data_IF_884627066294
#
_entry.id   IF_884627066294
#
_cell.length_a   1.000
_cell.length_b   1.000
_cell.length_c   1.000
_cell.angle_alpha   90.00
_cell.angle_beta   90.00
_cell.angle_gamma   90.00
#
_symmetry.space_group_name_H-M   'P 1'
#
loop_
_entity.id
_entity.type
_entity.pdbx_description
1 polymer ?
#
# COMPACT_ATOMS: atom_id res chain seq x y z
N UNK A 1 -12.75 15.38 -11.36
CA UNK A 1 -12.14 14.42 -11.78
C UNK A 1 -10.34 14.29 -11.95
N UNK A 2 -10.17 15.11 -12.89
CA UNK A 2 -8.77 15.39 -13.11
C UNK A 2 -7.81 15.79 -11.50
N UNK A 3 -7.89 16.74 -10.96
CA UNK A 3 -7.33 16.91 -9.94
C UNK A 3 -7.70 15.65 -8.70
N UNK A 4 -8.42 14.95 -8.65
CA UNK A 4 -9.05 13.98 -7.51
C UNK A 4 -8.12 12.31 -8.03
N UNK A 5 -7.72 12.54 -9.01
CA UNK A 5 -6.92 11.15 -10.35
C UNK A 5 -5.63 11.72 -9.69
N UNK A 6 -5.05 13.04 -9.39
CA UNK A 6 -3.65 13.45 -9.95
C UNK A 6 -2.88 13.03 -8.11
N UNK A 7 -4.33 13.84 -7.44
CA UNK A 7 -3.96 13.60 -6.29
C UNK A 7 -3.81 12.16 -5.73
N UNK A 8 -4.94 11.07 -6.11
CA UNK A 8 -4.86 9.50 -5.98
C UNK A 8 -3.48 9.04 -6.18
N UNK A 9 -2.94 9.54 -7.53
CA UNK A 9 -1.40 9.11 -7.98
C UNK A 9 -0.45 9.46 -7.40
N UNK A 10 -0.61 10.63 -6.77
CA UNK A 10 0.48 11.31 -5.79
C UNK A 10 1.11 10.31 -4.97
N UNK A 11 -0.45 10.33 -3.75
CA UNK A 11 -0.22 9.21 -2.96
C UNK A 11 0.36 8.08 -2.90
N UNK A 12 -0.28 7.40 -4.12
CA UNK A 12 -0.19 5.77 -4.01
C UNK A 12 1.24 5.62 -4.62
N UNK A 13 1.95 6.71 -5.23
CA UNK A 13 3.40 6.82 -5.95
C UNK A 13 4.00 6.93 -4.53
N UNK A 14 3.80 8.03 -3.75
CA UNK A 14 4.92 7.90 -2.35
C UNK A 14 4.50 6.97 -1.38
N UNK A 15 3.44 6.14 -1.56
CA UNK A 15 3.13 4.54 -0.69
C UNK A 15 3.86 3.81 -1.17
N UNK A 16 3.59 3.42 -2.50
CA UNK A 16 4.07 2.36 -3.31
C UNK A 16 6.14 2.39 -2.74
N UNK A 17 6.48 3.89 -3.21
CA UNK A 17 7.67 3.81 -4.03
C UNK A 17 8.45 3.95 -2.48
N UNK A 18 8.05 4.38 -1.39
CA UNK A 18 8.29 4.36 -0.40
C UNK A 18 8.82 2.82 0.44
N UNK A 19 7.49 2.18 0.06
CA UNK A 19 8.03 0.46 0.34
C UNK A 19 9.10 -0.31 -0.60
N UNK A 20 9.09 0.40 -1.58
CA UNK A 20 10.18 -0.19 -2.63
C UNK A 20 11.35 0.33 -2.46
N UNK A 21 11.67 1.44 -1.56
CA UNK A 21 13.41 1.71 -1.03
C UNK A 21 13.33 0.93 0.10
N UNK A 22 12.21 0.83 1.09
CA UNK A 22 12.42 0.04 2.02
C UNK A 22 12.18 -1.55 2.06
N UNK A 23 12.23 -1.86 1.10
CA UNK A 23 12.38 -3.31 1.07
C UNK A 23 13.95 -3.36 -0.02
N UNK A 24 14.22 -2.94 -0.60
CA UNK A 24 15.11 -3.03 -1.60
C UNK A 24 16.58 -2.59 -1.16
N UNK A 25 16.24 -1.57 -0.83
CA UNK A 25 17.56 -0.68 0.25
C UNK A 25 17.83 -0.54 1.46
N UNK A 26 16.66 -0.83 1.80
CA UNK A 26 17.17 -0.77 3.63
C UNK A 26 17.10 -1.88 4.15
N UNK A 27 15.99 -2.64 3.89
CA UNK A 27 16.29 -3.72 4.19
C UNK A 27 17.20 -5.01 4.31
N UNK A 28 17.76 -5.12 3.35
CA UNK A 28 18.45 -6.15 2.61
C UNK A 28 19.72 -6.12 3.51
N UNK A 29 20.27 -4.89 3.85
CA UNK A 29 21.48 -4.39 4.77
C UNK A 29 21.06 -4.68 5.88
N UNK A 30 20.28 -3.92 6.73
CA UNK A 30 19.63 -4.20 7.99
C UNK A 30 19.34 -5.82 8.46
N UNK A 31 19.14 -6.53 7.41
CA UNK A 31 19.03 -7.70 7.69
C UNK A 31 20.55 -8.50 7.70
N UNK A 32 21.10 -8.17 6.31
CA UNK A 32 22.66 -8.95 7.05
C UNK A 32 23.46 -8.24 8.05
N UNK A 33 23.71 -6.80 8.46
CA UNK A 33 23.97 -6.67 9.61
C UNK A 33 23.43 -7.01 11.09
N UNK A 34 22.27 -7.53 10.90
CA UNK A 34 21.43 -7.72 11.87
C UNK A 34 21.78 -6.54 13.01
N UNK A 35 21.10 -5.34 12.31
CA UNK A 35 21.17 -3.85 12.63
C UNK A 35 19.57 -3.65 12.20
N UNK A 36 18.66 -3.06 13.28
CA UNK A 36 17.64 -2.17 13.11
C UNK A 36 17.54 -0.77 12.92
N UNK A 37 18.57 -0.11 13.04
CA UNK A 37 18.87 1.59 13.15
C UNK A 37 18.71 1.80 12.09
N UNK A 38 19.00 1.09 10.77
CA UNK A 38 18.33 1.63 9.32
C UNK A 38 16.92 1.38 9.21
N UNK A 39 16.55 0.75 9.24
CA UNK A 39 15.11 0.39 9.31
C UNK A 39 14.21 1.30 10.22
N UNK A 40 14.61 1.56 11.39
CA UNK A 40 14.35 2.83 12.41
C UNK A 40 14.27 3.87 11.65
N UNK A 41 15.10 4.57 11.60
CA UNK A 41 15.39 6.14 10.83
C UNK A 41 14.91 5.91 9.33
N UNK A 42 15.06 4.69 8.55
CA UNK A 42 13.84 5.09 7.52
C UNK A 42 12.12 5.33 7.87
N UNK A 43 11.83 4.40 8.60
CA UNK A 43 10.48 4.27 9.12
C UNK A 43 9.94 5.98 9.46
N UNK A 44 11.12 6.66 10.49
CA UNK A 44 10.57 7.78 11.30
C UNK A 44 10.69 8.53 10.41
N UNK A 45 11.32 9.04 9.48
CA UNK A 45 11.16 9.77 8.53
C UNK A 45 10.04 9.62 7.71
N UNK A 46 10.24 8.78 6.96
CA UNK A 46 9.26 7.85 5.63
C UNK A 46 7.61 8.26 6.65
N UNK A 47 7.23 7.67 7.77
CA UNK A 47 6.12 7.73 7.91
C UNK A 47 5.15 9.06 8.16
N UNK A 48 5.85 10.38 8.51
CA UNK A 48 5.59 12.10 8.77
C UNK A 48 4.87 12.05 6.81
N UNK A 49 5.08 11.38 5.93
CA UNK A 49 4.77 11.64 4.53
C UNK A 49 4.48 10.74 3.99
N UNK A 50 4.57 9.15 4.45
CA UNK A 50 3.66 7.66 3.57
C UNK A 50 2.44 7.70 4.98
N UNK A 51 2.12 7.91 5.98
CA UNK A 51 0.70 8.31 6.56
C UNK A 51 -0.15 9.02 5.86
N UNK A 52 -0.26 10.63 5.85
CA UNK A 52 -0.31 11.45 5.21
C UNK A 52 -1.17 10.93 3.47
N UNK A 53 0.40 10.42 2.78
CA UNK A 53 0.19 9.90 1.63
C UNK A 53 -1.00 8.61 1.17
N UNK A 54 -0.98 7.33 2.15
CA UNK A 54 -1.93 6.85 2.32
C UNK A 54 -3.47 7.01 2.48
N UNK A 55 -3.50 8.29 3.34
CA UNK A 55 -4.85 8.88 4.24
C UNK A 55 -5.29 9.03 2.64
N UNK A 56 -4.27 9.98 1.63
CA UNK A 56 -4.41 11.11 0.42
C UNK A 56 -5.44 9.93 -0.40
N UNK A 57 -4.33 8.73 -0.59
CA UNK A 57 -4.77 8.02 -1.91
C UNK A 57 -6.68 7.01 -1.42
N UNK A 58 -6.53 7.17 -0.19
CA UNK A 58 -7.30 6.07 0.33
C UNK A 58 -8.59 6.85 -0.16
N UNK A 59 -8.68 8.31 0.81
CA UNK A 59 -9.87 8.97 0.49
C UNK A 59 -10.50 9.26 -1.32
N UNK A 60 -9.04 9.93 -2.12
CA UNK A 60 -9.28 10.11 -3.47
C UNK A 60 -9.92 8.94 -3.80
N UNK A 61 -9.41 8.05 -3.87
CA UNK A 61 -9.54 6.50 -4.22
C UNK A 61 -10.78 6.02 -4.08
N UNK A 62 -11.85 5.91 -3.20
CA UNK A 62 -13.49 5.62 -2.51
C UNK A 62 -13.79 7.06 -3.42
N UNK A 63 -13.44 8.17 -3.42
CA UNK A 63 -14.07 9.31 -4.23
C UNK A 63 -14.41 8.83 -5.89
N UNK A 64 -13.28 8.61 -6.15
CA UNK A 64 -13.01 8.19 -7.21
C UNK A 64 -13.71 6.72 -8.51
N UNK A 65 -13.94 5.46 -6.97
CA UNK A 65 -14.73 4.68 -7.17
C UNK A 65 -16.29 5.08 -7.32
N UNK A 66 -16.59 5.86 -6.43
CA UNK A 66 -17.96 6.32 -6.57
C UNK A 66 -18.55 7.07 -7.89
N UNK A 67 -17.69 7.62 -8.39
CA UNK A 67 -17.59 8.38 -9.71
C UNK A 67 -17.85 7.57 -11.07
N UNK A 68 -17.08 6.50 -10.47
CA UNK A 68 -17.34 5.22 -12.04
C UNK A 68 -18.24 4.10 -12.07
N UNK A 69 -18.73 4.14 -10.63
CA UNK A 69 -19.56 2.54 -10.09
C UNK A 69 -20.53 3.06 -8.72
N UNK A 70 -21.61 3.37 -9.45
CA UNK A 70 -22.75 3.52 -7.68
C UNK A 70 -22.55 2.29 -6.59
N UNK A 71 -22.66 3.32 -5.64
CA UNK A 71 -21.82 2.15 -4.37
C UNK A 71 -22.41 1.12 -4.16
N UNK A 72 -24.28 1.32 -4.59
CA UNK A 72 -24.52 -0.19 -4.11
C UNK A 72 -24.50 -1.21 -5.23
N UNK A 73 -23.64 -0.72 -6.30
CA UNK A 73 -23.46 -1.82 -7.38
C UNK A 73 -21.92 -1.89 -6.97
N UNK A 74 -21.34 -2.19 -6.45
CA UNK A 74 -19.24 -2.20 -5.86
C UNK A 74 -19.26 -3.81 -5.40
N UNK A 75 -20.18 -4.07 -5.45
CA UNK A 75 -20.27 -5.90 -5.49
C UNK A 75 -21.11 -6.80 -6.00
N UNK A 76 -21.45 -6.01 -7.40
CA UNK A 76 -21.97 -6.76 -8.23
C UNK A 76 -20.79 -7.29 -9.09
N UNK A 77 -21.64 -8.04 -10.24
CA UNK A 77 -20.38 -8.73 -11.28
C UNK A 77 -19.89 -8.10 -12.33
N UNK A 78 -19.76 -7.17 -12.69
CA UNK A 78 -19.20 -6.20 -13.77
C UNK A 78 -17.79 -5.84 -13.49
N UNK A 79 -16.77 -6.01 -14.58
CA UNK A 79 -15.69 -5.52 -14.70
C UNK A 79 -14.68 -4.85 -13.48
N UNK A 80 -16.24 -3.61 -13.81
CA UNK A 80 -15.17 -2.73 -12.99
C UNK A 80 -15.44 -2.74 -11.19
N UNK A 81 -17.15 -3.20 -11.03
CA UNK A 81 -17.13 -3.84 -9.75
C UNK A 81 -15.86 -5.38 -9.36
N UNK A 82 -15.41 -5.46 -9.33
CA UNK A 82 -14.31 -6.29 -9.40
C UNK A 82 -13.41 -5.70 -9.15
N UNK A 83 -12.65 -4.68 -9.67
CA UNK A 83 -11.69 -4.04 -9.46
C UNK A 83 -12.18 -3.09 -8.62
N UNK A 84 -13.01 -2.46 -8.28
CA UNK A 84 -13.45 -1.97 -6.89
C UNK A 84 -12.92 -2.90 -5.83
N UNK A 85 -13.68 -4.44 -5.69
CA UNK A 85 -13.61 -5.42 -4.64
C UNK A 85 -12.15 -5.71 -4.36
N UNK A 86 -11.66 -5.65 -5.59
CA UNK A 86 -9.96 -6.21 -5.70
C UNK A 86 -9.29 -4.90 -4.49
N UNK A 87 -9.44 -3.84 -5.00
CA UNK A 87 -8.88 -2.59 -3.64
C UNK A 87 -9.23 -2.81 -2.96
N UNK A 88 -10.26 -3.27 -2.75
CA UNK A 88 -11.47 -3.07 -1.08
C UNK A 88 -10.35 -4.26 -0.50
N UNK A 89 -9.72 -5.09 -0.66
CA UNK A 89 -9.24 -6.57 -0.17
C UNK A 89 -7.98 -6.36 -0.12
N UNK A 90 -7.17 -5.83 -1.13
CA UNK A 90 -6.28 -5.28 -1.02
C UNK A 90 -6.13 -4.27 0.23
N UNK A 91 -6.70 -3.29 0.40
CA UNK A 91 -7.08 -2.14 1.27
C UNK A 91 -7.13 -2.65 2.20
N UNK A 92 -8.35 -3.14 3.00
CA UNK A 92 -8.33 -4.21 4.02
C UNK A 92 -7.14 -5.30 4.29
N UNK A 93 -6.38 -5.90 3.37
CA UNK A 93 -4.75 -6.30 3.81
C UNK A 93 -3.62 -5.57 4.44
N UNK A 94 -3.55 -4.53 3.30
CA UNK A 94 -2.98 -3.27 4.07
C UNK A 94 -2.77 -2.83 5.22
N UNK A 95 -4.97 -2.60 5.48
CA UNK A 95 -4.79 -1.95 7.15
C UNK A 95 -3.99 -2.86 8.21
N UNK A 96 -4.55 -4.16 7.60
CA UNK A 96 -4.50 -5.55 8.59
C UNK A 96 -2.72 -5.00 9.12
N UNK A 97 -1.96 -5.74 7.59
CA UNK A 97 -0.36 -5.76 7.99
C UNK A 97 0.05 -4.68 8.91
N UNK A 98 -0.41 -3.48 8.15
CA UNK A 98 -0.12 -1.92 8.66
C UNK A 98 -0.07 -2.16 10.72
N UNK A 99 -1.09 -2.11 11.23
CA UNK A 99 -2.01 -2.29 12.62
C UNK A 99 -0.80 -3.21 12.95
N UNK A 100 -1.17 -4.30 12.60
CA UNK A 100 -0.13 -5.91 13.19
C UNK A 100 1.43 -4.92 13.45
N UNK A 101 2.09 -4.94 11.93
CA UNK A 101 3.30 -4.30 12.24
C UNK A 101 3.58 -3.28 13.14
N UNK A 102 2.85 -2.10 13.14
CA UNK A 102 2.79 -1.06 14.08
C UNK A 102 2.97 -1.24 15.52
N UNK A 103 1.38 -2.04 15.74
CA UNK A 103 1.17 -2.55 17.77
C UNK A 103 1.61 -3.60 18.11
N UNK A 104 1.97 -4.20 17.40
CA UNK A 104 3.05 -5.75 17.79
C UNK A 104 4.48 -6.05 17.57
N UNK A 105 4.82 -5.42 16.30
CA UNK A 105 5.50 -5.61 15.67
C UNK A 105 7.03 -4.29 16.23
N UNK A 106 6.81 -3.59 15.54
CA UNK A 106 7.92 -2.50 15.85
C UNK A 106 7.82 -1.81 17.06
N UNK A 107 7.44 -1.68 18.57
CA UNK A 107 7.30 -1.30 19.82
C UNK A 107 8.48 -2.22 20.06
N UNK A 108 8.97 -4.02 19.65
CA UNK A 108 9.48 -4.74 20.20
C UNK A 108 10.79 -4.98 19.62
N UNK A 109 10.71 -3.85 18.37
CA UNK A 109 11.90 -4.60 17.43
C UNK A 109 12.97 -4.73 17.82
N UNK A 110 13.79 -5.42 17.69
CA UNK A 110 15.12 -6.19 17.99
C UNK A 110 15.92 -6.94 16.61
N UNK A 111 17.25 -7.55 16.96
CA UNK A 111 17.78 -7.66 16.15
C UNK A 111 16.99 -9.45 15.94
N UNK A 112 16.22 -9.79 16.70
CA UNK A 112 15.85 -10.86 16.44
C UNK A 112 14.49 -11.30 15.83
N UNK A 113 14.18 -10.36 16.00
CA UNK A 113 12.96 -9.67 15.26
C UNK A 113 12.88 -9.20 14.28
N UNK A 114 13.75 -9.05 13.28
CA UNK A 114 13.83 -8.20 12.37
C UNK A 114 13.44 -8.81 10.98
N UNK A 115 13.95 -10.58 10.79
CA UNK A 115 13.03 -11.15 9.80
C UNK A 115 11.93 -11.15 9.60
N UNK A 116 10.92 -11.56 11.13
CA UNK A 116 9.66 -10.84 11.25
C UNK A 116 9.01 -9.53 10.54
N UNK A 117 9.65 -8.32 10.71
CA UNK A 117 9.78 -7.37 10.40
C UNK A 117 9.94 -7.06 8.62
N UNK A 118 10.72 -7.95 8.54
CA UNK A 118 10.93 -8.14 6.80
C UNK A 118 9.83 -9.14 6.26
N UNK A 119 9.28 -10.07 7.02
CA UNK A 119 8.26 -10.41 6.03
C UNK A 119 7.15 -9.32 5.68
N UNK A 120 6.67 -8.93 7.03
CA UNK A 120 5.73 -7.45 6.69
C UNK A 120 5.92 -6.51 6.00
N UNK A 121 7.25 -6.45 5.50
CA UNK A 121 7.86 -5.27 5.11
C UNK A 121 7.52 -6.11 3.25
N UNK A 122 7.72 -6.80 2.94
CA UNK A 122 7.31 -7.64 1.79
C UNK A 122 6.24 -7.70 1.32
N UNK A 123 4.99 -8.64 2.25
CA UNK A 123 3.68 -8.34 2.63
C UNK A 123 3.09 -7.03 1.80
N UNK A 124 3.83 -5.67 2.70
CA UNK A 124 2.98 -4.59 2.46
C UNK A 124 3.30 -3.95 1.03
N UNK A 125 4.84 -4.69 0.82
CA UNK A 125 4.99 -3.81 -0.79
C UNK A 125 4.39 -4.40 -1.78
N UNK A 126 4.53 -6.08 -1.48
CA UNK A 126 3.39 -6.36 -2.58
C UNK A 126 2.00 -5.82 -3.10
N UNK A 127 1.31 -5.72 -1.64
CA UNK A 127 -0.39 -5.29 -1.98
C UNK A 127 0.06 -3.74 -2.52
N UNK A 128 1.10 -2.96 -1.73
CA UNK A 128 1.31 -1.59 -2.72
C UNK A 128 0.67 -1.90 -4.49
N UNK A 129 2.16 -2.60 -4.73
CA UNK A 129 2.83 -3.14 -6.30
C UNK A 129 0.98 -3.89 -7.00
N UNK A 130 0.46 -4.40 -6.07
CA UNK A 130 -0.56 -5.34 -6.88
C UNK A 130 -2.04 -4.10 -6.76
N UNK A 131 -2.12 -3.30 -5.68
CA UNK A 131 -2.94 -1.57 -5.78
C UNK A 131 -3.08 -1.30 -7.26
N UNK A 132 -1.29 -0.61 -7.31
CA UNK A 132 -0.87 -0.06 -8.88
C UNK A 132 -1.41 -1.28 -10.12
N UNK A 133 -1.08 -2.22 -9.89
CA UNK A 133 -1.62 -3.45 -10.65
C UNK A 133 -2.72 -3.10 -11.76
N UNK A 134 -3.85 -3.81 -10.02
CA UNK A 134 -5.49 -3.27 -10.18
C UNK A 134 -6.08 -2.39 -10.76
N UNK A 135 -4.97 -0.98 -10.12
CA UNK A 135 -5.54 0.43 -10.45
C UNK A 135 -5.24 0.82 -12.30
N UNK A 136 -4.35 0.15 -12.81
CA UNK A 136 -4.44 -0.17 -14.11
C UNK A 136 -5.56 -0.43 -14.97
N UNK A 137 -6.15 -1.55 -14.43
CA UNK A 137 -7.41 -2.10 -15.17
C UNK A 137 -8.65 -1.06 -14.85
N UNK A 138 -8.63 -0.09 -14.34
CA UNK A 138 -9.61 1.24 -14.74
C UNK A 138 -9.45 1.99 -15.90
N UNK A 139 -8.11 1.86 -16.58
CA UNK A 139 -7.95 2.27 -17.78
C UNK A 139 -8.41 1.67 -18.69
N UNK A 140 -7.64 0.47 -19.05
CA UNK A 140 -8.21 -0.64 -20.11
C UNK A 140 -9.36 -1.64 -20.11
N UNK A 141 -10.39 -1.16 -19.08
CA UNK A 141 -11.88 -2.45 -19.07
C UNK A 141 -11.62 -3.39 -18.31
N UNK A 142 -10.93 -3.92 -17.76
CA UNK A 142 -10.75 -5.35 -16.97
C UNK A 142 -9.50 -5.11 -16.18
N UNK A 143 -9.26 -6.80 -15.38
CA UNK A 143 -7.62 -7.02 -14.37
C UNK A 143 -7.15 -7.54 -15.93
N UNK A 144 -7.46 -8.18 -16.74
CA UNK A 144 -6.60 -9.28 -17.07
C UNK A 144 -6.69 -8.51 -19.17
N UNK A 145 -7.58 -7.98 -19.59
CA UNK A 145 -7.50 -7.43 -21.03
C UNK A 145 -6.46 -6.08 -20.75
N UNK A 146 -5.73 -6.10 -21.61
CA UNK A 146 -4.56 -5.23 -21.92
C UNK A 146 -3.60 -5.89 -22.83
#
# INVERSE_FOLDING_TARGET
MRHLLFLHLLGASVWVGGHLVLLFSVLPGALRRRDVQPVRAFEQLYERVGIPALLLQIATGIWLAGQWLPHAQWFGGTAIAHLVQAKLVLLGFTAVLGVHARLAIIPKLDAQRLPQLGVHIVLITLTAVAFVWVGSGFRFGGLLQG
#
